data_IF_296714090385
#
_entry.id   IF_296714090385
#
_cell.length_a   1.000
_cell.length_b   1.000
_cell.length_c   1.000
_cell.angle_alpha   90.00
_cell.angle_beta   90.00
_cell.angle_gamma   90.00
#
_symmetry.space_group_name_H-M   'P 1'
#
loop_
_entity.id
_entity.type
_entity.pdbx_description
1 polymer ?
#
# COMPACT_ATOMS: atom_id res chain seq x y z
N UNK A 1 -0.46 0.18 10.97
CA UNK A 1 -1.61 0.65 9.85
C UNK A 1 -2.68 0.74 11.08
N UNK A 2 -3.51 2.10 10.68
CA UNK A 2 -4.60 2.74 10.97
C UNK A 2 -5.76 2.46 11.21
N UNK A 3 -6.36 1.88 10.61
CA UNK A 3 -7.01 0.29 10.62
C UNK A 3 -6.96 -0.77 11.58
N UNK A 4 -6.39 -1.63 11.30
CA UNK A 4 -5.95 -3.38 12.29
C UNK A 4 -5.03 -3.27 13.28
N UNK A 5 -4.32 -1.69 13.56
CA UNK A 5 -2.81 -1.53 14.02
C UNK A 5 -1.69 -2.69 13.98
N UNK A 6 -1.77 -3.30 12.19
CA UNK A 6 -0.81 -3.79 11.89
C UNK A 6 0.27 -3.69 11.56
N UNK A 7 0.67 -2.39 12.06
CA UNK A 7 1.94 -1.85 11.75
C UNK A 7 2.78 -2.54 11.47
N UNK A 8 3.27 -3.48 12.73
CA UNK A 8 4.63 -4.30 12.65
C UNK A 8 4.67 -5.34 11.10
N UNK A 9 3.35 -6.32 11.20
CA UNK A 9 3.31 -6.70 10.09
C UNK A 9 3.92 -6.41 8.58
N UNK A 10 2.89 -5.21 8.51
CA UNK A 10 3.47 -4.34 7.42
C UNK A 10 4.71 -3.80 6.85
N UNK A 11 5.81 -3.49 8.43
CA UNK A 11 6.94 -3.54 8.20
C UNK A 11 8.16 -4.73 7.75
N UNK A 12 7.50 -5.28 8.58
CA UNK A 12 8.15 -6.99 8.42
C UNK A 12 8.23 -7.49 6.65
N UNK A 13 6.96 -7.14 5.82
CA UNK A 13 6.62 -7.07 4.55
C UNK A 13 7.61 -6.22 3.75
N UNK A 14 7.56 -5.22 4.29
CA UNK A 14 8.31 -4.40 3.41
C UNK A 14 9.73 -4.13 3.85
N UNK A 15 10.42 -5.06 5.05
CA UNK A 15 11.57 -5.34 5.34
C UNK A 15 13.29 -5.58 3.96
N UNK A 16 12.37 -6.23 3.17
CA UNK A 16 13.38 -6.92 2.45
C UNK A 16 13.81 -5.57 1.43
N UNK A 17 12.63 -4.81 0.87
CA UNK A 17 13.30 -3.66 -0.34
C UNK A 17 13.63 -2.73 0.62
N UNK A 18 13.66 -2.36 1.76
CA UNK A 18 14.47 -1.82 2.40
C UNK A 18 15.71 -1.65 2.85
N UNK A 19 15.79 -2.88 3.79
CA UNK A 19 17.28 -3.38 3.39
C UNK A 19 18.08 -3.63 2.64
N UNK A 20 17.66 -4.34 1.32
CA UNK A 20 18.22 -4.46 0.30
C UNK A 20 18.49 -2.70 -0.83
N UNK A 21 17.55 -1.85 -0.57
CA UNK A 21 17.43 -0.37 -1.22
C UNK A 21 18.89 0.19 -0.53
N UNK A 22 19.13 0.25 1.54
CA UNK A 22 20.00 0.67 2.16
C UNK A 22 20.91 -0.50 1.85
N UNK A 23 21.27 -1.28 1.56
CA UNK A 23 22.45 -2.15 0.83
C UNK A 23 23.30 -1.49 -0.39
N UNK A 24 22.26 -1.72 -1.08
CA UNK A 24 22.57 -1.57 -2.05
C UNK A 24 23.51 0.36 -2.03
N UNK A 25 22.92 1.10 -1.20
CA UNK A 25 23.27 2.60 -1.32
C UNK A 25 24.55 2.82 -0.40
N UNK A 26 24.94 1.80 0.29
CA UNK A 26 25.79 2.05 1.47
C UNK A 26 27.37 1.41 0.42
N UNK A 27 26.90 0.60 -0.39
CA UNK A 27 28.04 0.08 -1.09
C UNK A 27 27.99 0.46 -1.87
N UNK A 28 27.45 2.35 -2.73
CA UNK A 28 27.68 2.69 -3.57
C UNK A 28 29.10 3.38 -3.39
N UNK A 29 30.34 3.43 -4.26
CA UNK A 29 31.38 4.24 -3.60
C UNK A 29 31.57 5.20 -3.90
N UNK A 30 30.68 5.82 -4.81
CA UNK A 30 30.67 7.45 -4.51
C UNK A 30 29.89 8.11 -3.99
N UNK A 31 28.90 7.63 -2.48
CA UNK A 31 28.24 8.24 -1.90
C UNK A 31 26.90 8.52 -2.60
N UNK A 32 26.73 8.81 -3.53
CA UNK A 32 25.56 9.52 -4.85
C UNK A 32 24.45 8.97 -4.06
N UNK A 33 24.60 7.51 -4.10
CA UNK A 33 23.15 6.80 -3.36
C UNK A 33 22.78 7.49 -2.04
N UNK A 34 23.39 8.10 -1.10
CA UNK A 34 22.92 8.37 0.17
C UNK A 34 22.97 9.73 0.28
N UNK A 35 22.63 10.13 -1.60
CA UNK A 35 21.53 12.03 -1.41
C UNK A 35 19.94 11.16 -0.75
N UNK A 36 19.91 12.47 -0.77
CA UNK A 36 17.99 12.74 -0.19
C UNK A 36 17.28 11.84 -1.27
N UNK A 37 17.88 12.55 -2.24
CA UNK A 37 16.86 12.07 -3.50
C UNK A 37 16.85 10.19 -3.91
N UNK A 38 17.82 9.59 -3.46
CA UNK A 38 17.79 8.01 -3.62
C UNK A 38 17.34 7.27 -2.26
N UNK A 39 17.80 7.86 -1.15
CA UNK A 39 16.86 7.83 0.17
C UNK A 39 15.74 7.61 0.56
N UNK A 40 15.01 9.06 -0.58
CA UNK A 40 13.70 8.78 -0.64
C UNK A 40 12.90 7.90 -1.13
N UNK A 41 13.47 7.40 -2.13
CA UNK A 41 12.69 6.08 -3.38
C UNK A 41 13.05 5.29 -2.41
N UNK A 42 13.53 4.68 -1.50
CA UNK A 42 13.11 3.54 -0.71
C UNK A 42 11.68 3.84 0.03
N UNK A 43 11.50 5.02 0.11
CA UNK A 43 9.91 5.12 1.34
C UNK A 43 9.35 5.58 0.35
N UNK A 44 8.62 5.09 -0.65
CA UNK A 44 7.69 5.53 -1.59
C UNK A 44 6.63 5.69 -1.04
N UNK A 45 5.49 6.79 -1.92
CA UNK A 45 4.15 6.84 -1.70
C UNK A 45 3.72 5.45 -1.94
N UNK A 46 2.70 5.51 -1.03
CA UNK A 46 1.80 3.94 -0.39
C UNK A 46 0.44 3.73 -1.11
N UNK A 47 -0.20 4.03 -2.40
CA UNK A 47 -2.05 3.81 -2.45
C UNK A 47 -2.27 3.17 -1.45
N UNK A 48 -2.30 1.78 -1.71
CA UNK A 48 -3.02 0.88 -0.41
C UNK A 48 -2.88 1.70 0.73
N UNK A 49 -2.41 1.62 1.32
CA UNK A 49 -2.70 2.60 2.59
C UNK A 49 -2.89 3.75 2.38
N UNK A 50 -2.55 4.93 1.80
CA UNK A 50 -3.23 5.91 1.34
C UNK A 50 -4.68 5.99 1.20
N UNK A 51 -5.10 4.91 0.47
CA UNK A 51 -7.15 4.82 0.46
C UNK A 51 -7.27 4.04 1.86
N UNK A 52 -6.71 3.70 2.83
CA UNK A 52 -7.23 2.86 3.87
C UNK A 52 -7.70 4.27 5.22
N UNK A 53 -7.41 5.84 5.09
CA UNK A 53 -7.53 6.89 5.86
C UNK A 53 -9.23 6.71 5.60
N UNK A 54 -9.43 6.86 4.54
CA UNK A 54 -11.35 6.97 4.35
C UNK A 54 -12.37 6.03 5.46
N UNK A 55 -11.88 5.03 5.35
CA UNK A 55 -12.59 3.82 6.75
C UNK A 55 -11.86 4.51 7.99
N UNK A 56 -10.94 4.84 7.93
CA UNK A 56 -10.83 5.14 9.40
C UNK A 56 -11.52 6.45 10.14
N UNK A 57 -11.80 7.42 9.29
CA UNK A 57 -12.42 8.45 9.09
C UNK A 57 -13.53 8.65 9.09
N UNK A 58 -13.79 7.58 8.84
CA UNK A 58 -15.51 7.31 8.77
C UNK A 58 -16.15 6.45 10.29
N UNK A 59 -14.76 6.00 10.41
CA UNK A 59 -14.72 5.00 11.79
C UNK A 59 -14.76 5.77 12.75
N UNK A 60 -14.21 7.24 12.95
CA UNK A 60 -13.92 8.20 13.78
C UNK A 60 -15.02 9.12 13.98
N UNK A 61 -15.34 9.66 15.25
CA UNK A 61 -15.87 10.87 15.29
C UNK A 61 -15.19 12.24 16.15
N UNK A 62 -15.22 13.52 15.16
CA UNK A 62 -14.25 14.55 15.83
C UNK A 62 -14.78 15.13 16.76
N UNK A 63 -14.48 15.42 17.77
CA UNK A 63 -14.41 16.26 18.82
C UNK A 63 -15.74 17.64 18.80
N UNK A 64 -15.42 17.91 17.37
CA UNK A 64 -16.40 18.97 16.90
C UNK A 64 -17.35 18.58 16.06
N UNK A 65 -17.53 17.50 15.67
CA UNK A 65 -18.30 17.33 14.57
C UNK A 65 -20.02 16.56 15.32
N UNK A 66 -20.63 17.48 14.99
CA UNK A 66 -22.46 16.75 14.75
C UNK A 66 -22.84 14.92 14.27
N UNK A 67 -22.82 14.33 14.53
CA UNK A 67 -23.67 13.07 14.40
C UNK A 67 -24.68 13.21 14.48
N UNK A 68 -25.62 13.14 13.17
CA UNK A 68 -27.24 12.45 13.69
C UNK A 68 -27.28 11.29 14.25
N UNK A 69 -26.69 10.28 13.38
CA UNK A 69 -26.87 8.71 14.16
C UNK A 69 -25.98 8.18 14.98
N UNK A 70 -26.27 7.88 16.12
CA UNK A 70 -25.31 7.93 17.26
C UNK A 70 -24.99 6.34 16.87
N UNK A 71 -25.68 5.41 15.89
CA UNK A 71 -25.07 4.14 15.12
C UNK A 71 -24.27 4.19 13.94
N UNK A 72 -23.56 5.14 13.23
CA UNK A 72 -22.94 5.47 12.43
C UNK A 72 -22.01 4.64 12.46
N UNK A 73 -20.94 4.66 13.27
CA UNK A 73 -19.64 4.20 13.25
C UNK A 73 -20.26 2.82 13.33
N UNK A 74 -20.89 1.87 14.27
CA UNK A 74 -21.65 0.80 14.57
C UNK A 74 -21.82 -0.30 13.28
N UNK A 75 -22.90 0.50 12.38
CA UNK A 75 -23.21 0.57 10.92
C UNK A 75 -22.71 0.26 9.94
N UNK A 76 -21.38 1.34 9.73
CA UNK A 76 -20.48 1.48 9.80
C UNK A 76 -19.44 0.04 9.67
N UNK A 77 -19.35 -0.32 10.14
CA UNK A 77 -18.75 -1.46 10.78
C UNK A 77 -19.03 -2.77 10.40
N UNK A 78 -20.15 -3.13 11.17
CA UNK A 78 -20.91 -3.94 11.11
C UNK A 78 -21.20 -4.21 9.05
N UNK A 79 -22.02 -3.09 8.51
CA UNK A 79 -22.04 -3.35 6.87
C UNK A 79 -20.82 -3.93 6.52
N UNK A 80 -19.71 -3.20 7.07
CA UNK A 80 -18.41 -3.61 5.86
C UNK A 80 -17.86 -4.59 6.25
N UNK A 81 -17.85 -5.30 7.66
CA UNK A 81 -17.53 -6.61 7.57
C UNK A 81 -18.15 -8.01 6.81
N UNK A 82 -19.88 -7.53 7.50
CA UNK A 82 -20.37 -8.76 6.43
C UNK A 82 -20.59 -8.39 5.20
N UNK A 83 -19.84 -7.20 4.56
CA UNK A 83 -19.78 -7.06 3.47
C UNK A 83 -18.65 -8.27 2.75
N UNK A 84 -17.73 -8.23 3.45
CA UNK A 84 -16.35 -8.85 3.60
C UNK A 84 -16.14 -10.32 3.42
N UNK A 85 -17.07 -10.16 4.45
CA UNK A 85 -17.43 -11.89 5.47
C UNK A 85 -18.47 -12.53 3.76
N UNK A 86 -19.11 -12.24 3.18
CA UNK A 86 -19.97 -12.22 2.35
C UNK A 86 -18.65 -13.02 0.77
N UNK A 87 -17.56 -11.54 0.59
CA UNK A 87 -17.03 -11.87 -0.34
C UNK A 87 -16.06 -13.11 0.05
N UNK A 88 -15.74 -13.46 1.53
CA UNK A 88 -14.52 -15.13 1.53
C UNK A 88 -13.50 -14.09 1.96
N UNK A 89 -12.45 -15.11 2.32
CA UNK A 89 -10.94 -15.38 2.33
C UNK A 89 -10.46 -14.17 1.55
N UNK A 90 -10.30 -14.41 0.36
CA UNK A 90 -9.68 -13.49 -0.76
C UNK A 90 -9.27 -12.27 -0.80
N UNK A 91 -10.83 -11.31 0.35
CA UNK A 91 -10.81 -10.19 0.25
C UNK A 91 -10.62 -9.82 1.94
N UNK A 92 -11.43 -10.44 3.12
CA UNK A 92 -11.45 -10.54 4.28
C UNK A 92 -9.98 -10.44 4.58
N UNK A 93 -9.10 -11.86 4.28
CA UNK A 93 -7.93 -11.58 5.02
C UNK A 93 -7.02 -10.70 4.97
N UNK A 94 -6.63 -10.26 3.36
CA UNK A 94 -5.45 -9.21 2.86
C UNK A 94 -6.29 -7.70 3.99
N UNK A 95 -7.48 -7.45 3.72
CA UNK A 95 -8.20 -6.15 4.58
C UNK A 95 -7.56 -6.38 6.01
N UNK A 96 -7.26 -6.96 6.83
CA UNK A 96 -7.38 -7.20 8.28
C UNK A 96 -6.04 -7.09 8.32
N UNK A 97 -4.73 -7.73 7.09
CA UNK A 97 -3.23 -7.34 7.13
C UNK A 97 -3.33 -5.92 6.87
N UNK A 98 -3.73 -5.18 6.43
CA UNK A 98 -3.68 -3.50 5.72
C UNK A 98 -3.63 -4.30 4.45
N UNK A 99 -3.68 -5.15 3.66
CA UNK A 99 -3.33 -5.24 1.86
C UNK A 99 -4.60 -5.30 1.34
N UNK A 100 -4.89 -3.65 1.38
CA UNK A 100 -5.92 -3.43 -0.20
C UNK A 100 -5.21 -3.40 -1.24
N UNK A 101 -5.77 -4.12 -1.80
CA UNK A 101 -5.80 -4.27 -3.58
C UNK A 101 -6.87 -3.39 -3.90
N UNK A 102 -7.01 -2.85 -5.38
CA UNK A 102 -7.87 -1.76 -6.14
C UNK A 102 -9.41 -2.74 -6.16
N UNK A 103 -8.94 -4.40 -6.88
CA UNK A 103 -9.90 -4.68 -7.45
C UNK A 103 -10.56 -5.50 -6.13
N UNK A 104 -10.41 -5.95 -4.94
CA UNK A 104 -10.80 -6.10 -3.44
C UNK A 104 -11.52 -4.91 -2.63
N UNK A 105 -11.11 -3.58 -2.81
CA UNK A 105 -11.72 -2.47 -2.77
C UNK A 105 -12.91 -1.96 -3.39
N UNK A 106 -12.56 -2.28 -4.88
CA UNK A 106 -13.92 -2.10 -5.68
C UNK A 106 -14.70 -2.80 -5.18
N UNK A 107 -14.72 -4.09 -5.27
CA UNK A 107 -16.12 -4.70 -5.06
C UNK A 107 -16.68 -4.46 -3.76
N UNK A 108 -15.73 -4.65 -2.55
CA UNK A 108 -16.29 -3.71 -0.87
C UNK A 108 -17.08 -2.58 -1.28
N UNK A 109 -16.70 -1.82 -1.90
CA UNK A 109 -17.61 -0.68 -1.87
C UNK A 109 -18.86 -0.52 -2.75
N UNK A 110 -18.74 -1.13 -4.29
CA UNK A 110 -19.78 -1.34 -4.95
C UNK A 110 -21.00 -2.36 -3.61
N UNK A 111 -20.15 -3.28 -3.19
CA UNK A 111 -21.10 -4.16 -2.81
C UNK A 111 -21.97 -3.42 -1.24
N UNK A 112 -21.66 -2.43 -0.69
CA UNK A 112 -21.87 -1.77 0.27
C UNK A 112 -22.63 -0.63 -0.22
N UNK A 113 -22.17 -0.31 -1.32
CA UNK A 113 -23.49 0.60 -1.85
C UNK A 113 -24.62 0.38 -2.26
N UNK A 114 -24.58 -1.16 -2.54
CA UNK A 114 -26.22 -1.68 -2.68
C UNK A 114 -26.63 -2.22 -1.91
N UNK A 115 -25.93 -2.83 -0.96
CA UNK A 115 -26.30 -3.44 0.12
C UNK A 115 -27.06 -1.91 1.33
N UNK A 116 -26.23 -0.85 1.13
CA UNK A 116 -26.80 0.22 1.89
C UNK A 116 -26.55 1.94 1.55
N UNK A 117 -27.20 2.11 0.81
CA UNK A 117 -26.88 3.01 0.00
C UNK A 117 -27.31 4.74 0.84
N UNK A 118 -28.38 4.53 2.07
CA UNK A 118 -28.01 5.43 2.78
C UNK A 118 -27.04 5.39 3.56
N UNK A 119 -26.27 4.44 4.29
CA UNK A 119 -25.33 4.70 4.92
C UNK A 119 -24.14 5.54 4.32
N UNK A 120 -23.69 4.61 2.56
CA UNK A 120 -22.63 5.27 1.79
C UNK A 120 -23.23 6.99 2.35
N UNK A 121 -24.08 7.36 2.07
CA UNK A 121 -24.50 9.09 1.84
C UNK A 121 -23.95 9.64 3.18
N UNK A 122 -24.34 8.45 4.35
CA UNK A 122 -24.11 9.35 5.90
C UNK A 122 -22.70 9.82 5.76
N UNK A 123 -22.00 8.79 5.47
CA UNK A 123 -20.30 8.44 5.42
C UNK A 123 -20.17 9.74 4.95
N UNK A 124 -20.00 9.83 3.41
CA UNK A 124 -19.68 10.82 2.52
C UNK A 124 -20.23 12.25 3.23
N UNK A 125 -21.64 12.19 3.27
CA UNK A 125 -21.43 13.57 4.46
C UNK A 125 -20.53 14.28 5.88
N UNK A 126 -20.47 12.66 6.46
CA UNK A 126 -19.29 12.98 7.61
C UNK A 126 -18.17 13.25 7.66
N UNK A 127 -17.39 12.63 6.64
CA UNK A 127 -15.83 13.05 5.84
C UNK A 127 -15.56 13.77 4.96
N UNK A 128 -17.55 14.50 4.42
CA UNK A 128 -16.65 15.68 3.97
C UNK A 128 -16.22 15.67 2.15
N UNK A 129 -16.78 16.86 1.47
CA UNK A 129 -16.02 16.52 0.20
C UNK A 129 -14.70 16.46 -0.14
N UNK A 130 -13.67 17.49 0.59
CA UNK A 130 -12.93 17.39 0.69
C UNK A 130 -12.08 16.40 0.58
N UNK A 131 -12.53 15.49 1.84
CA UNK A 131 -11.75 14.75 1.65
C UNK A 131 -11.82 13.29 1.01
N UNK A 132 -13.14 13.45 0.36
CA UNK A 132 -13.86 12.41 -1.03
C UNK A 132 -12.95 12.31 -2.04
N UNK A 133 -12.57 13.85 -2.18
CA UNK A 133 -12.09 14.12 -3.97
C UNK A 133 -10.18 13.87 -3.62
N UNK A 134 -10.14 14.05 -2.29
CA UNK A 134 -8.15 13.55 -1.90
C UNK A 134 -8.33 11.84 -1.77
N UNK A 135 -9.62 11.14 -1.49
CA UNK A 135 -9.13 9.96 -1.58
C UNK A 135 -9.26 9.44 -2.77
N UNK A 136 -10.28 10.01 -3.74
CA UNK A 136 -10.17 9.59 -5.23
C UNK A 136 -8.70 9.61 -5.85
N UNK A 137 -8.02 10.65 -5.71
CA UNK A 137 -6.67 10.20 -6.18
C UNK A 137 -6.02 9.17 -5.46
N UNK A 138 -5.88 9.50 -4.24
CA UNK A 138 -5.17 7.95 -3.90
C UNK A 138 -5.86 6.69 -4.29
N UNK A 139 -7.41 6.23 -4.61
CA UNK A 139 -7.55 5.25 -5.49
C UNK A 139 -7.27 5.01 -6.90
N UNK A 140 -7.75 6.37 -7.81
CA UNK A 140 -6.66 6.17 -8.87
C UNK A 140 -5.32 6.00 -8.62
N UNK A 141 -4.55 6.20 -8.10
CA UNK A 141 -3.11 5.94 -7.82
C UNK A 141 -2.95 4.47 -7.63
N UNK A 142 -4.10 3.83 -7.02
CA UNK A 142 -3.62 2.46 -6.49
C UNK A 142 -4.53 1.61 -7.50
N UNK A 143 -5.21 2.37 -8.29
CA UNK A 143 -5.61 1.27 -9.54
C UNK A 143 -4.39 1.29 -10.77
N UNK A 144 -4.03 3.01 -11.05
CA UNK A 144 -2.27 2.95 -11.65
C UNK A 144 -1.34 1.73 -11.47
N UNK A 145 -1.62 1.55 -10.39
CA UNK A 145 -0.09 0.86 -9.93
C UNK A 145 -0.11 -0.43 -10.12
N UNK A 146 -1.25 -0.88 -9.42
CA UNK A 146 -2.07 -2.28 -9.67
C UNK A 146 -1.72 -2.60 -11.61
N UNK A 147 -2.74 -1.93 -12.28
CA UNK A 147 -2.16 -2.51 -13.69
C UNK A 147 -0.24 -1.91 -14.10
N UNK A 148 0.44 -1.30 -13.64
CA UNK A 148 1.70 -1.16 -13.69
C UNK A 148 2.57 -2.08 -13.32
N UNK A 149 2.10 -2.36 -11.77
CA UNK A 149 2.36 -3.68 -11.03
C UNK A 149 2.34 -5.17 -12.17
N UNK A 150 1.07 -5.34 -12.61
CA UNK A 150 0.68 -6.40 -13.44
C UNK A 150 1.45 -6.36 -15.02
N UNK A 151 2.03 -5.02 -15.30
CA UNK A 151 2.58 -4.72 -17.00
C UNK A 151 4.23 -5.56 -16.58
N UNK A 152 4.59 -5.11 -15.32
CA UNK A 152 6.07 -5.45 -14.98
C UNK A 152 5.92 -7.20 -14.18
N UNK A 153 4.69 -7.52 -14.01
CA UNK A 153 4.91 -9.12 -13.51
C UNK A 153 5.29 -9.86 -14.78
N UNK A 154 4.87 -9.73 -15.99
CA UNK A 154 4.79 -10.22 -17.38
C UNK A 154 6.52 -10.51 -17.71
N UNK A 155 7.47 -9.26 -17.59
CA UNK A 155 8.50 -9.22 -18.24
C UNK A 155 9.47 -9.61 -16.72
N UNK A 156 9.04 -10.10 -16.11
CA UNK A 156 9.56 -11.25 -15.07
C UNK A 156 11.27 -10.44 -14.21
N UNK A 157 11.17 -9.26 -13.93
CA UNK A 157 11.60 -8.21 -12.77
C UNK A 157 12.07 -8.25 -11.82
N UNK A 158 13.56 -8.22 -11.43
CA UNK A 158 14.64 -8.50 -10.53
C UNK A 158 13.45 -7.19 -9.09
N UNK A 159 13.55 -7.74 -7.93
CA UNK A 159 13.83 -6.35 -6.64
C UNK A 159 14.59 -6.45 -5.86
N UNK A 160 14.70 -5.46 -5.48
CA UNK A 160 15.64 -5.30 -4.23
C UNK A 160 15.82 -6.50 -3.54
N UNK A 161 15.03 -6.98 -3.06
CA UNK A 161 15.24 -8.58 -2.11
C UNK A 161 16.40 -9.26 -3.06
N UNK A 162 16.20 -9.69 -4.52
CA UNK A 162 17.11 -9.98 -5.32
C UNK A 162 18.71 -10.02 -5.17
N UNK A 163 18.60 -8.46 -4.67
CA UNK A 163 20.28 -7.87 -4.47
C UNK A 163 20.87 -8.17 -3.37
N UNK A 164 19.86 -8.61 -2.39
CA UNK A 164 20.54 -9.17 -0.86
C UNK A 164 21.58 -10.25 -1.32
N UNK A 165 22.48 -10.08 -1.09
CA UNK A 165 23.78 -10.95 -0.89
C UNK A 165 23.00 -12.59 -0.15
N UNK A 166 22.85 -13.70 -0.70
CA UNK A 166 23.35 -14.82 -0.43
C UNK A 166 24.08 -14.82 0.45
N UNK A 167 24.22 -15.38 1.82
CA UNK A 167 25.06 -15.52 3.14
C UNK A 167 26.49 -15.77 2.31
N UNK A 168 26.81 -15.76 1.33
CA UNK A 168 28.37 -16.60 0.67
C UNK A 168 28.68 -15.40 -0.42
N UNK A 169 28.04 -14.57 -0.75
CA UNK A 169 28.84 -13.89 -2.02
C UNK A 169 29.79 -12.30 -1.70
N UNK A 170 30.47 -12.48 -1.55
CA UNK A 170 31.81 -11.28 -1.42
C UNK A 170 31.96 -11.10 -2.69
N UNK A 171 31.22 -10.09 -3.47
CA UNK A 171 31.02 -9.53 -4.61
C UNK A 171 32.32 -8.38 -4.31
N UNK A 172 33.37 -7.90 -4.95
CA UNK A 172 33.98 -6.46 -5.09
C UNK A 172 33.04 -5.31 -5.52
N UNK A 173 33.43 -3.95 -4.62
CA UNK A 173 32.80 -2.56 -4.43
C UNK A 173 33.14 -2.24 -6.37
N UNK A 174 31.64 -2.77 -7.39
CA UNK A 174 31.62 -2.03 -8.78
C UNK A 174 31.71 -0.67 -8.81
N UNK A 175 33.05 0.09 -9.75
CA UNK A 175 32.95 1.51 -9.51
C UNK A 175 31.56 2.01 -9.84
N UNK A 176 31.38 3.18 -8.93
CA UNK A 176 30.27 3.90 -9.30
C UNK A 176 29.88 4.79 -10.65
N UNK A 177 29.28 4.08 -11.65
CA UNK A 177 28.94 4.34 -12.76
C UNK A 177 27.81 4.74 -12.77
N UNK A 178 27.35 5.49 -14.16
CA UNK A 178 25.88 6.33 -14.23
C UNK A 178 24.91 5.35 -14.12
N UNK A 179 25.43 3.61 -14.16
CA UNK A 179 24.58 2.64 -14.83
C UNK A 179 23.98 2.45 -12.77
N UNK A 180 25.22 2.59 -11.77
CA UNK A 180 24.54 2.18 -10.45
C UNK A 180 23.16 2.78 -10.03
N UNK A 181 23.26 4.53 -10.97
CA UNK A 181 22.44 4.93 -10.17
C UNK A 181 20.87 5.17 -11.00
N UNK A 182 20.93 4.77 -11.89
CA UNK A 182 19.83 4.03 -12.98
C UNK A 182 18.97 2.51 -12.50
N UNK A 183 20.19 1.68 -12.12
CA UNK A 183 19.60 0.49 -11.50
C UNK A 183 19.17 0.24 -10.30
N UNK A 184 19.48 1.47 -9.63
CA UNK A 184 18.52 1.64 -8.33
C UNK A 184 17.47 2.31 -8.46
N UNK A 185 17.44 3.44 -9.48
CA UNK A 185 16.18 3.95 -9.54
C UNK A 185 15.01 3.30 -10.48
N UNK A 186 15.44 2.41 -11.21
CA UNK A 186 14.61 1.36 -11.38
C UNK A 186 14.39 0.56 -10.64
N UNK A 187 14.78 -0.39 -9.66
CA UNK A 187 14.48 -1.23 -8.88
C UNK A 187 13.50 -0.88 -7.76
N UNK A 188 13.86 0.65 -7.33
CA UNK A 188 12.84 1.60 -6.58
C UNK A 188 11.44 1.65 -7.16
N UNK A 189 11.58 2.14 -8.20
CA UNK A 189 10.43 1.99 -8.80
C UNK A 189 9.00 1.62 -8.94
N UNK A 190 9.94 -0.09 -9.23
CA UNK A 190 9.81 -1.21 -9.39
C UNK A 190 8.85 -2.05 -8.01
N UNK A 191 9.60 -1.67 -7.14
CA UNK A 191 9.18 -1.72 -5.71
C UNK A 191 8.21 -0.86 -5.38
N UNK A 192 8.07 -0.04 -5.57
CA UNK A 192 7.00 1.48 -5.24
C UNK A 192 6.08 0.71 -6.31
N UNK A 193 5.50 0.01 -7.25
CA UNK A 193 4.64 -0.53 -8.02
C UNK A 193 4.14 -1.56 -7.11
N UNK A 194 5.10 -2.68 -6.73
CA UNK A 194 4.60 -3.76 -6.10
C UNK A 194 3.85 -3.53 -4.83
N UNK A 195 4.37 -2.89 -3.92
CA UNK A 195 4.07 -2.24 -2.78
C UNK A 195 2.85 -1.69 -2.65
N UNK A 196 3.43 -0.70 -3.06
CA UNK A 196 2.32 0.35 -3.54
C UNK A 196 0.87 0.28 -4.08
N UNK A 197 0.80 -1.15 -4.73
CA UNK A 197 -0.56 -2.02 -5.21
C UNK A 197 -0.98 -3.02 -3.81
N UNK A 198 -0.34 -3.46 -3.03
CA UNK A 198 -1.04 -4.06 -1.88
C UNK A 198 -0.43 -5.65 -2.40
N UNK A 199 0.60 -5.70 -3.19
CA UNK A 199 1.04 -6.98 -4.20
C UNK A 199 2.02 -7.50 -3.34
N UNK A 200 2.23 -6.67 -1.67
CA UNK A 200 3.47 -7.50 -1.29
C UNK A 200 3.07 -9.16 -0.69
N UNK A 201 1.91 -8.88 -0.51
CA UNK A 201 1.25 -10.45 0.27
C UNK A 201 1.63 -11.72 -1.09
N UNK A 202 2.59 -12.39 -0.76
CA UNK A 202 2.31 -13.78 -1.51
C UNK A 202 3.01 -14.09 -2.54
N UNK A 203 4.28 -14.42 -2.29
CA UNK A 203 5.16 -15.66 -2.73
C UNK A 203 5.24 -16.73 -1.97
N UNK A 204 5.79 -16.52 -0.62
CA UNK A 204 5.49 -17.81 0.08
C UNK A 204 4.50 -18.77 0.91
N UNK A 205 3.16 -18.94 0.43
CA UNK A 205 3.00 -19.57 0.80
C UNK A 205 2.16 -20.41 -0.10
N UNK A 206 3.43 -20.98 -0.76
CA UNK A 206 3.29 -22.78 -1.75
C UNK A 206 3.79 -23.74 -0.97
#
# INVERSE_FOLDING_TARGET
SPLSFGGFGAMLRHLPRISGGLHSALRDSSDLLLSRKYLSMINPYQPALSVTWLFQRSMCVRVDQKISDAQLINRTLSTTFQGMKRMGDPVLKPFLQDVVQAGGLTKAMFAMTLADPALVLSVMRAVGPASIFEWFFHYLALVSYSVLCRVVAITNVRTFEAELPQVHSTSTPESADDNSALKYTTLAVLDRWRYGSGRDVLEHSK
#
